data_IF_766810625948
#
_entry.id   IF_766810625948
#
_cell.length_a   1.000
_cell.length_b   1.000
_cell.length_c   1.000
_cell.angle_alpha   90.00
_cell.angle_beta   90.00
_cell.angle_gamma   90.00
#
_symmetry.space_group_name_H-M   'P 1'
#
loop_
_entity.id
_entity.type
_entity.pdbx_description
1 polymer ?
#
# COMPACT_ATOMS: atom_id res chain seq x y z
N UNK A 1 -2.64 10.51 -4.84
CA UNK A 1 -2.27 10.57 -2.96
C UNK A 1 -2.75 11.08 -2.57
N UNK A 2 -3.64 12.13 -2.53
CA UNK A 2 -4.13 13.08 -1.49
C UNK A 2 -5.49 12.13 -0.69
N UNK A 3 -6.10 11.79 -1.47
CA UNK A 3 -7.26 10.42 -1.08
C UNK A 3 -6.93 9.14 -0.85
N UNK A 4 -5.77 8.67 -0.73
CA UNK A 4 -5.36 7.58 -0.40
C UNK A 4 -5.14 7.60 1.70
N UNK A 5 -5.44 6.96 2.39
CA UNK A 5 -5.38 6.99 3.80
C UNK A 5 -3.62 6.96 4.27
N UNK A 6 -3.23 5.92 3.41
CA UNK A 6 -2.14 5.70 3.37
C UNK A 6 -1.01 5.75 2.01
N UNK A 7 -0.20 5.88 2.05
CA UNK A 7 0.89 6.28 0.22
C UNK A 7 2.83 5.89 1.29
N UNK A 8 2.71 4.51 0.87
CA UNK A 8 4.42 3.81 1.63
C UNK A 8 5.12 3.59 0.35
N UNK A 9 6.35 3.68 0.11
CA UNK A 9 7.32 2.96 -0.54
C UNK A 9 7.12 1.41 0.51
N UNK A 10 7.23 -0.04 -0.03
CA UNK A 10 7.43 -1.42 0.38
C UNK A 10 8.10 -1.97 -0.56
N UNK A 11 9.21 -2.88 -0.07
CA UNK A 11 9.39 -4.15 -0.69
C UNK A 11 8.90 -5.20 -0.10
N UNK A 12 8.02 -6.21 -1.46
CA UNK A 12 7.36 -7.30 -1.34
C UNK A 12 8.69 -8.50 -1.00
N UNK A 13 8.37 -9.46 -0.08
CA UNK A 13 9.29 -10.41 -0.06
C UNK A 13 9.03 -11.79 -0.48
N UNK A 14 7.31 -11.98 0.03
CA UNK A 14 6.88 -13.79 -0.29
C UNK A 14 5.18 -13.16 -0.62
N UNK A 15 4.70 -14.32 -0.49
CA UNK A 15 2.91 -13.91 -0.16
C UNK A 15 2.45 -15.24 0.00
N UNK A 16 1.24 -15.11 0.50
CA UNK A 16 0.65 -16.32 1.15
C UNK A 16 -0.75 -16.21 0.52
N UNK A 17 -1.65 -17.03 0.46
CA UNK A 17 -2.94 -17.43 0.33
C UNK A 17 -3.53 -17.51 1.93
N UNK A 18 -4.81 -16.95 1.22
CA UNK A 18 -5.96 -17.80 2.66
C UNK A 18 -6.88 -17.52 2.41
N UNK A 19 -7.89 -18.30 2.84
CA UNK A 19 -9.39 -18.27 2.00
C UNK A 19 -10.03 -17.18 1.44
N UNK A 20 -9.49 -15.80 1.97
CA UNK A 20 -10.41 -15.10 1.79
C UNK A 20 -9.35 -13.72 1.65
N UNK A 21 -8.21 -13.54 1.36
CA UNK A 21 -7.17 -13.02 1.25
C UNK A 21 -5.95 -13.19 0.43
N UNK A 22 -5.02 -12.43 -0.64
CA UNK A 22 -3.65 -12.89 -0.69
C UNK A 22 -3.00 -12.14 0.36
N UNK A 23 -1.88 -12.21 1.14
CA UNK A 23 -1.12 -11.77 2.15
C UNK A 23 0.56 -11.34 1.70
N UNK A 24 0.69 -10.36 1.64
CA UNK A 24 2.09 -9.87 1.07
C UNK A 24 2.96 -9.68 2.52
N UNK A 25 3.99 -10.59 2.50
CA UNK A 25 4.93 -10.00 3.62
C UNK A 25 6.02 -8.86 2.99
N UNK A 26 5.94 -7.53 3.78
CA UNK A 26 6.82 -6.81 3.53
C UNK A 26 7.44 -5.83 3.84
N UNK A 27 8.52 -5.62 3.79
CA UNK A 27 9.44 -4.03 4.62
C UNK A 27 8.80 -3.18 4.53
N UNK A 28 8.33 -1.71 4.78
CA UNK A 28 8.09 -0.49 4.81
C UNK A 28 9.47 0.11 4.52
N UNK A 29 9.93 0.67 3.52
CA UNK A 29 11.07 1.32 3.02
C UNK A 29 10.74 2.94 3.31
N UNK A 30 9.85 3.33 3.04
CA UNK A 30 9.43 4.67 3.17
C UNK A 30 7.75 5.01 3.67
N UNK A 31 7.54 5.92 4.90
CA UNK A 31 6.24 6.30 4.60
C UNK A 31 5.72 7.72 3.66
N UNK A 32 5.11 8.03 3.33
CA UNK A 32 4.85 9.10 2.35
C UNK A 32 3.92 10.09 2.99
N UNK A 33 2.71 9.15 3.41
CA UNK A 33 1.69 9.60 3.54
C UNK A 33 0.66 8.47 4.86
N UNK A 34 0.27 9.09 5.96
CA UNK A 34 -0.71 8.52 6.67
C UNK A 34 -1.21 8.83 7.83
N UNK A 35 -2.22 8.93 7.96
CA UNK A 35 -3.16 9.25 9.64
C UNK A 35 -2.71 8.94 10.61
N UNK A 36 -2.09 7.48 10.59
CA UNK A 36 -1.96 7.38 11.75
C UNK A 36 -0.39 6.61 12.12
N UNK A 37 0.62 5.95 13.04
CA UNK A 37 1.26 5.54 13.06
C UNK A 37 0.88 4.15 12.23
N UNK A 38 2.12 3.40 11.35
CA UNK A 38 2.48 2.50 10.38
C UNK A 38 3.61 1.33 10.70
N UNK A 39 4.43 3.11 11.26
CA UNK A 39 6.00 2.62 10.50
C UNK A 39 6.24 0.90 11.75
N UNK A 40 5.90 0.20 12.10
CA UNK A 40 6.19 -1.73 12.02
C UNK A 40 5.09 -2.61 11.30
N UNK A 41 4.60 -2.00 10.23
CA UNK A 41 3.53 -3.00 9.48
C UNK A 41 4.53 -3.53 8.48
N UNK A 42 4.12 -5.03 8.86
CA UNK A 42 5.06 -5.90 7.87
C UNK A 42 4.45 -6.49 6.49
N UNK A 43 3.07 -6.26 6.71
CA UNK A 43 1.28 -6.98 5.57
C UNK A 43 1.31 -5.98 5.11
N UNK A 44 1.22 -6.37 3.46
CA UNK A 44 0.21 -6.06 2.53
C UNK A 44 -1.22 -6.77 2.67
N UNK A 45 -2.37 -6.50 2.60
CA UNK A 45 -2.81 -7.43 2.67
C UNK A 45 -4.53 -7.09 1.07
N UNK A 46 -4.51 -7.94 0.39
CA UNK A 46 -6.02 -7.59 -0.22
C UNK A 46 -6.73 -8.78 -0.50
N UNK A 47 -8.00 -8.81 -0.45
CA UNK A 47 -8.91 -9.49 -0.98
C UNK A 47 -8.61 -11.07 -2.58
N UNK A 48 -8.45 -11.87 -2.01
CA UNK A 48 -8.17 -13.06 -2.77
C UNK A 48 -8.78 -12.68 -4.14
N UNK A 49 -9.99 -12.63 -4.47
CA UNK A 49 -11.07 -12.89 -6.07
C UNK A 49 -10.63 -11.45 -5.95
N UNK A 50 -10.48 -11.26 -7.64
CA UNK A 50 -11.04 -9.71 -8.07
C UNK A 50 -12.44 -9.67 -8.14
N UNK A 51 -13.26 -10.28 -8.19
CA UNK A 51 -14.64 -10.40 -7.52
C UNK A 51 -15.08 -9.65 -6.25
N UNK A 52 -14.46 -9.39 -5.36
CA UNK A 52 -13.89 -9.12 -4.28
C UNK A 52 -13.16 -8.21 -4.01
N UNK A 53 -13.02 -7.09 -5.51
CA UNK A 53 -12.46 -5.69 -5.45
C UNK A 53 -10.31 -6.42 -4.97
N UNK A 54 -10.32 -8.08 -5.25
CA UNK A 54 -8.53 -7.90 -5.63
C UNK A 54 -8.20 -7.34 -6.23
N UNK A 55 -6.81 -7.55 -5.95
CA UNK A 55 -5.57 -6.91 -6.47
C UNK A 55 -4.67 -7.99 -6.77
N UNK A 56 -3.71 -7.99 -7.58
CA UNK A 56 -2.56 -8.88 -8.05
C UNK A 56 -1.14 -8.02 -7.42
N UNK A 57 -0.47 -8.05 -6.71
CA UNK A 57 1.00 -7.60 -6.00
C UNK A 57 1.75 -8.88 -6.77
N UNK A 58 3.04 -8.15 -7.62
CA UNK A 58 4.57 -8.97 -7.59
C UNK A 58 4.80 -9.90 -5.99
N UNK A 59 5.10 -11.20 -5.66
CA UNK A 59 5.29 -12.07 -4.64
C UNK A 59 6.68 -10.69 -4.04
N UNK A 60 7.80 -10.55 -4.71
CA UNK A 60 9.06 -10.04 -4.76
C UNK A 60 8.86 -8.48 -5.51
N UNK A 61 9.52 -7.55 -5.06
CA UNK A 61 9.77 -6.47 -5.72
C UNK A 61 9.52 -5.41 -4.78
N UNK A 62 9.77 -3.76 -5.20
CA UNK A 62 9.77 -2.59 -4.57
C UNK A 62 8.51 -1.77 -5.36
N UNK A 63 7.78 -1.55 -4.73
CA UNK A 63 6.48 -0.95 -4.90
C UNK A 63 5.47 0.40 -4.46
N UNK A 64 5.60 1.62 -4.69
CA UNK A 64 4.60 2.21 -4.64
C UNK A 64 3.15 1.40 -3.96
N UNK A 65 2.46 1.98 -2.89
CA UNK A 65 1.21 1.38 -2.61
C UNK A 65 0.69 2.78 -1.88
N UNK A 66 -0.98 2.46 -2.57
CA UNK A 66 -1.82 3.38 -1.37
C UNK A 66 -2.84 2.67 -1.20
N UNK A 67 -3.57 2.80 0.11
CA UNK A 67 -4.41 1.74 0.40
C UNK A 67 -4.80 2.19 1.93
N UNK A 68 -5.39 1.55 2.96
CA UNK A 68 -6.06 1.84 3.85
C UNK A 68 -5.12 1.05 5.00
N UNK A 69 -4.63 1.82 6.23
CA UNK A 69 -4.27 1.22 7.82
C UNK A 69 -5.07 0.22 8.29
N UNK A 70 -5.47 -1.40 8.51
CA UNK A 70 -5.92 -1.88 9.41
C UNK A 70 -5.46 -2.85 10.11
N UNK A 71 -6.10 -2.55 11.17
CA UNK A 71 -5.72 -3.31 12.22
C UNK A 71 -6.51 -4.99 12.03
N UNK A 72 -5.65 -6.17 12.13
CA UNK A 72 -6.71 -7.86 12.39
C UNK A 72 -7.13 -7.76 11.11
N UNK A 73 -6.65 -7.30 9.99
CA UNK A 73 -7.91 -7.32 8.34
C UNK A 73 -7.31 -8.70 7.96
N UNK A 74 -8.35 -9.91 7.45
CA UNK A 74 -8.79 -11.01 7.56
C UNK A 74 -7.99 -11.80 9.02
N UNK A 75 -8.37 -11.33 9.84
CA UNK A 75 -8.27 -12.53 11.31
C UNK A 75 -6.83 -12.61 11.65
N UNK A 76 -5.28 -11.68 11.30
CA UNK A 76 -4.10 -11.89 10.64
C UNK A 76 -3.76 -11.77 12.20
N UNK A 77 -4.40 -11.27 13.16
CA UNK A 77 -3.68 -10.78 14.26
C UNK A 77 -2.42 -9.18 14.51
N UNK A 78 -2.93 -9.01 13.16
CA UNK A 78 -1.28 -7.79 13.04
C UNK A 78 -1.81 -7.06 12.26
N UNK A 79 -1.70 -5.53 12.41
CA UNK A 79 -1.82 -4.53 11.38
C UNK A 79 -1.57 -4.69 9.67
N UNK A 80 -1.99 -4.23 8.88
CA UNK A 80 -1.74 -4.60 7.36
C UNK A 80 -1.42 -2.80 6.52
N UNK A 81 -1.69 -2.85 5.18
CA UNK A 81 -1.60 -1.68 4.67
C UNK A 81 -3.04 -2.67 3.41
N UNK A 82 -3.90 -2.27 4.03
CA UNK A 82 -5.02 -3.16 3.24
C UNK A 82 -5.43 -2.17 1.82
N UNK A 83 -5.19 -3.02 0.85
CA UNK A 83 -5.10 -2.84 -1.12
C UNK A 83 -6.24 -3.42 -1.72
N UNK A 84 -6.81 -2.62 -2.41
CA UNK A 84 -7.60 -3.41 -3.75
C UNK A 84 -7.42 -3.12 -5.33
N UNK A 85 -8.24 -3.09 -5.91
CA UNK A 85 -8.13 -2.83 -7.40
C UNK A 85 -7.95 -1.44 -7.68
N UNK A 86 -8.46 -0.70 -6.85
CA UNK A 86 -8.72 0.76 -7.16
C UNK A 86 -7.39 1.49 -6.57
N UNK A 87 -6.22 0.65 -6.02
CA UNK A 87 -5.40 1.22 -5.37
C UNK A 87 -3.80 1.54 -6.60
N UNK A 88 -3.35 2.19 -6.28
CA UNK A 88 -2.22 2.77 -6.65
C UNK A 88 -1.33 2.12 -6.35
N UNK A 89 -0.56 1.07 -7.36
CA UNK A 89 0.04 -0.15 -7.06
C UNK A 89 1.80 -0.20 -8.08
N UNK A 90 2.11 0.62 -8.46
CA UNK A 90 3.29 0.46 -9.81
C UNK A 90 4.48 -0.23 -9.39
N UNK A 91 5.01 -1.00 -9.82
CA UNK A 91 6.49 -1.52 -9.46
C UNK A 91 7.68 -0.11 -9.61
N UNK A 92 8.24 0.46 -8.79
CA UNK A 92 9.12 1.14 -8.61
C UNK A 92 9.90 1.17 -9.53
N UNK A 93 10.26 0.12 -10.46
CA UNK A 93 11.50 0.12 -11.42
C UNK A 93 10.55 0.64 -13.25
N UNK A 94 8.58 0.54 -12.85
CA UNK A 94 8.34 1.26 -14.08
C UNK A 94 8.35 2.56 -13.69
N UNK A 95 8.03 2.72 -12.79
CA UNK A 95 8.26 4.99 -12.85
C UNK A 95 9.44 5.55 -13.62
N UNK A 96 8.99 6.50 -14.24
CA UNK A 96 10.15 7.26 -14.47
C UNK A 96 10.57 8.30 -13.68
N UNK A 97 11.58 9.20 -13.90
CA UNK A 97 12.32 9.89 -13.28
C UNK A 97 11.39 10.73 -12.49
N UNK A 98 11.10 11.60 -13.15
CA UNK A 98 10.02 12.30 -12.92
C UNK A 98 8.66 11.57 -11.94
N UNK A 99 8.66 10.97 -12.03
CA UNK A 99 7.39 10.65 -11.32
C UNK A 99 7.96 9.85 -9.72
N UNK A 100 9.06 9.23 -9.65
CA UNK A 100 9.67 9.01 -8.16
C UNK A 100 10.15 10.53 -8.10
N UNK A 101 10.87 11.55 -8.15
CA UNK A 101 11.07 12.82 -8.03
C UNK A 101 9.54 13.66 -7.75
N UNK A 102 8.50 13.35 -7.93
CA UNK A 102 7.69 13.51 -7.18
C UNK A 102 6.82 12.86 -6.06
N UNK A 103 7.14 11.83 -5.80
CA UNK A 103 6.49 11.23 -5.00
C UNK A 103 7.14 11.21 -3.65
N UNK A 104 8.89 11.09 -3.99
CA UNK A 104 9.93 11.43 -3.00
C UNK A 104 10.07 12.49 -2.16
N UNK A 105 9.45 13.72 -3.02
CA UNK A 105 9.45 15.06 -2.78
C UNK A 105 8.30 15.23 -2.42
N UNK A 106 6.48 14.52 -2.48
CA UNK A 106 5.46 14.54 -1.88
C UNK A 106 5.34 15.34 -0.07
N UNK A 107 4.45 16.49 -0.07
CA UNK A 107 4.76 16.76 1.39
C UNK A 107 2.90 16.37 1.16
N UNK A 108 2.21 15.95 2.82
CA UNK A 108 0.76 16.10 2.84
C UNK A 108 0.27 17.31 2.81
N UNK A 109 1.52 18.20 3.41
CA UNK A 109 0.80 19.53 3.16
C UNK A 109 0.06 20.19 2.07
N UNK A 110 0.48 19.73 0.92
CA UNK A 110 0.06 19.62 -0.71
C UNK A 110 -1.26 18.93 -1.08
N UNK A 111 -2.25 18.21 0.44
CA UNK A 111 -3.49 17.97 0.14
C UNK A 111 -3.97 19.37 0.55
N UNK A 112 -4.00 20.35 0.39
CA UNK A 112 -5.52 21.37 0.79
C UNK A 112 -6.50 20.46 0.59
N UNK A 113 -7.32 21.29 1.58
CA UNK A 113 -8.99 20.92 1.97
C UNK A 113 -9.84 21.77 1.14
N UNK A 114 -9.47 20.68 -0.22
CA UNK A 114 -10.53 21.20 -1.18
C UNK A 114 -12.29 20.25 -0.61
N UNK A 115 -12.56 20.93 0.51
CA UNK A 115 -14.00 20.47 0.61
C UNK A 115 -14.70 21.33 -0.84
N UNK A 116 -14.95 20.30 -1.86
CA UNK A 116 -16.31 20.71 -2.13
C UNK A 116 -16.23 19.42 -2.78
#
# INVERSE_FOLDING_TARGET
MCRAEVVAIVNTKSMLETKHAVVYNVTLEKVIKTSRDISGVQLVTTPKSPGYCGTVIGPTGKYIITGTAADNAYDLGKTSIKVNICSYIPKWSELTVEQKNVIENFKQTQCTNTNQ
#
